data_IF_027160547007
#
_entry.id   IF_027160547007
#
_cell.length_a   1.000
_cell.length_b   1.000
_cell.length_c   1.000
_cell.angle_alpha   90.00
_cell.angle_beta   90.00
_cell.angle_gamma   90.00
#
_symmetry.space_group_name_H-M   'P 1'
#
loop_
_entity.id
_entity.type
_entity.pdbx_description
1 polymer ?
#
# COMPACT_ATOMS: atom_id res chain seq x y z
N UNK A 1 14.39 4.48 42.28
CA UNK A 1 13.03 4.52 42.09
C UNK A 1 12.47 5.17 41.11
N UNK A 2 11.98 4.08 40.05
CA UNK A 2 11.69 4.31 38.59
C UNK A 2 10.18 5.04 38.85
N UNK A 3 9.89 6.11 38.47
CA UNK A 3 8.77 6.48 38.69
C UNK A 3 8.07 6.32 37.02
N UNK A 4 7.04 5.36 37.30
CA UNK A 4 6.21 5.13 36.47
C UNK A 4 5.41 6.55 35.90
N UNK A 5 6.00 6.58 34.38
CA UNK A 5 4.52 7.83 33.59
C UNK A 5 3.75 6.62 32.93
N UNK A 6 2.70 6.53 33.51
CA UNK A 6 1.23 6.45 33.20
C UNK A 6 1.10 6.76 31.65
N UNK A 7 1.42 6.19 30.36
CA UNK A 7 1.07 5.70 29.14
C UNK A 7 -0.95 5.65 29.11
N UNK A 8 -1.29 6.95 29.11
CA UNK A 8 -2.47 6.91 28.63
C UNK A 8 -3.07 6.70 27.22
N UNK A 9 -3.05 5.48 26.93
CA UNK A 9 -3.17 4.95 25.37
C UNK A 9 -4.60 4.37 25.08
N UNK A 10 -5.59 4.67 24.23
CA UNK A 10 -6.60 3.60 24.19
C UNK A 10 -6.41 2.64 22.77
N UNK A 11 -6.81 1.64 23.00
CA UNK A 11 -6.50 0.64 22.36
C UNK A 11 -7.92 0.30 21.64
N UNK A 12 -8.25 0.20 20.44
CA UNK A 12 -9.67 0.44 19.74
C UNK A 12 -9.48 -0.61 18.82
N UNK A 13 -9.93 -1.91 18.90
CA UNK A 13 -10.12 -3.21 18.44
C UNK A 13 -11.65 -2.66 16.87
N UNK A 14 -11.35 -3.09 16.33
CA UNK A 14 -12.12 -2.48 15.56
C UNK A 14 -11.88 -3.96 14.06
N UNK A 15 -13.61 -4.96 14.04
CA UNK A 15 -13.74 -5.65 13.46
C UNK A 15 -14.82 -5.85 12.30
N UNK A 16 -15.21 -6.97 11.49
CA UNK A 16 -16.20 -7.25 10.57
C UNK A 16 -17.52 -7.13 11.10
N UNK A 17 -17.35 -7.28 12.61
CA UNK A 17 -19.20 -7.78 13.36
C UNK A 17 -18.80 -6.52 14.20
N UNK A 18 -18.15 -5.93 15.09
CA UNK A 18 -18.39 -4.53 15.98
C UNK A 18 -18.57 -3.06 14.85
N UNK A 19 -19.04 -2.64 13.27
CA UNK A 19 -18.95 -1.73 12.70
C UNK A 19 -20.13 -1.48 12.97
N UNK A 20 -21.46 -1.59 13.71
CA UNK A 20 -22.65 -0.57 13.85
C UNK A 20 -22.12 0.27 14.89
N UNK A 21 -21.10 0.19 15.67
CA UNK A 21 -20.87 1.26 16.45
C UNK A 21 -19.78 2.69 16.30
N UNK A 22 -19.49 2.48 14.91
CA UNK A 22 -18.73 3.47 14.50
C UNK A 22 -20.22 4.61 13.07
N UNK A 23 -20.12 5.36 13.44
CA UNK A 23 -21.24 6.68 12.23
C UNK A 23 -20.29 6.97 11.71
N UNK A 24 -20.53 6.26 10.42
CA UNK A 24 -20.78 6.70 9.38
C UNK A 24 -20.52 5.54 8.33
N UNK A 25 -21.64 5.25 7.14
CA UNK A 25 -21.47 4.40 6.29
C UNK A 25 -21.26 3.36 6.48
N UNK A 26 -22.86 2.72 6.45
CA UNK A 26 -23.45 1.26 6.29
C UNK A 26 -22.99 0.87 4.87
N UNK A 27 -21.88 -0.09 5.56
CA UNK A 27 -20.85 -1.33 4.07
C UNK A 27 -21.96 -2.56 4.35
N UNK A 28 -22.77 -3.11 3.37
CA UNK A 28 -23.51 -4.64 3.67
C UNK A 28 -21.76 -5.40 3.49
N UNK A 29 -21.40 -6.21 4.66
CA UNK A 29 -20.25 -6.75 4.52
C UNK A 29 -20.70 -8.54 4.36
N UNK A 30 -19.93 -9.34 3.41
CA UNK A 30 -19.91 -10.44 3.53
C UNK A 30 -19.17 -11.07 4.49
N UNK A 31 -19.56 -11.63 5.06
CA UNK A 31 -18.27 -12.51 6.09
C UNK A 31 -18.28 -13.76 5.41
N UNK A 32 -17.01 -13.65 4.62
CA UNK A 32 -16.85 -15.35 3.98
C UNK A 32 -16.71 -16.07 5.42
N UNK A 33 -16.82 -17.47 5.67
CA UNK A 33 -16.74 -18.35 6.60
C UNK A 33 -14.95 -18.71 5.98
N UNK A 34 -14.50 -18.24 6.47
CA UNK A 34 -12.73 -18.69 6.46
C UNK A 34 -13.11 -20.61 6.79
N UNK A 35 -11.81 -21.13 5.38
CA UNK A 35 -11.44 -22.81 5.94
C UNK A 35 -10.25 -22.66 7.13
N UNK A 36 -10.76 -23.83 7.90
CA UNK A 36 -9.77 -23.66 9.21
C UNK A 36 -8.25 -23.67 9.06
N UNK A 37 -7.39 -23.52 7.74
CA UNK A 37 -6.19 -23.29 7.77
C UNK A 37 -5.65 -22.41 7.15
N UNK A 38 -6.64 -20.85 6.95
CA UNK A 38 -5.76 -19.68 6.22
C UNK A 38 -5.30 -19.30 7.27
N UNK A 39 -4.06 -18.68 6.13
CA UNK A 39 -3.29 -16.80 7.35
C UNK A 39 -3.95 -16.08 7.57
N UNK A 40 -4.13 -15.64 8.70
CA UNK A 40 -4.58 -14.08 8.95
C UNK A 40 -4.20 -12.95 9.11
N UNK A 41 -4.29 -11.74 8.73
CA UNK A 41 -3.60 -10.48 8.87
C UNK A 41 -4.31 -9.77 10.48
N UNK A 42 -3.43 -9.54 10.76
CA UNK A 42 -3.59 -8.35 11.91
C UNK A 42 -3.38 -7.29 11.65
N UNK A 43 -3.70 -6.18 11.32
CA UNK A 43 -3.44 -4.80 11.17
C UNK A 43 -3.63 -3.97 12.06
N UNK A 44 -2.09 -3.36 12.34
CA UNK A 44 -2.02 -2.50 13.11
C UNK A 44 -1.43 -0.92 12.80
N UNK A 45 -2.08 0.10 13.66
CA UNK A 45 -2.30 1.47 12.98
C UNK A 45 -2.08 2.25 13.60
N UNK A 46 -0.97 3.05 14.06
CA UNK A 46 -1.37 4.62 15.46
C UNK A 46 -1.30 6.07 14.68
N UNK A 47 -1.31 6.46 15.00
CA UNK A 47 -1.70 8.15 15.16
C UNK A 47 0.09 8.85 14.99
N UNK A 48 0.22 9.36 13.97
CA UNK A 48 1.62 10.21 13.81
C UNK A 48 2.47 9.50 14.66
N UNK A 49 2.53 8.44 13.48
CA UNK A 49 4.24 7.26 14.28
C UNK A 49 3.90 7.01 15.71
N UNK A 50 3.19 6.97 15.84
CA UNK A 50 3.28 6.52 17.58
C UNK A 50 2.56 5.52 18.25
N UNK A 51 3.31 4.66 18.58
CA UNK A 51 2.04 3.23 19.45
C UNK A 51 2.21 2.13 18.82
N UNK A 52 2.31 2.01 17.12
CA UNK A 52 1.91 1.01 16.73
C UNK A 52 3.35 -0.38 16.94
N UNK A 53 4.30 -0.09 17.02
CA UNK A 53 5.69 -0.83 16.85
C UNK A 53 5.79 -1.39 18.54
N UNK A 54 4.96 -1.03 19.88
CA UNK A 54 4.91 -1.86 20.84
C UNK A 54 3.99 -2.69 20.90
N UNK A 55 2.51 -2.34 20.09
CA UNK A 55 1.64 -3.63 19.53
C UNK A 55 2.33 -4.53 19.06
N UNK A 56 3.16 -4.09 18.05
CA UNK A 56 3.87 -4.93 17.17
C UNK A 56 4.97 -5.97 17.84
N UNK A 57 6.14 -5.16 18.82
CA UNK A 57 6.69 -6.23 19.49
C UNK A 57 5.76 -6.67 20.77
N UNK A 58 4.73 -6.83 21.33
CA UNK A 58 4.16 -7.27 22.25
C UNK A 58 3.77 -8.37 21.42
N UNK A 59 2.66 -8.54 20.02
CA UNK A 59 2.54 -9.40 19.29
C UNK A 59 3.59 -11.01 19.04
N UNK A 60 4.76 -10.27 18.74
CA UNK A 60 6.23 -10.79 18.55
C UNK A 60 6.37 -11.86 19.86
N UNK A 61 5.83 -12.35 20.59
CA UNK A 61 5.97 -12.41 21.64
C UNK A 61 5.48 -14.06 21.74
N UNK A 62 3.93 -13.57 21.34
CA UNK A 62 3.29 -14.73 21.28
C UNK A 62 3.14 -15.69 19.69
N UNK A 63 3.58 -17.10 20.40
CA UNK A 63 3.55 -18.57 19.26
C UNK A 63 2.40 -18.05 18.14
N UNK A 64 3.06 -18.56 17.01
CA UNK A 64 2.24 -18.22 16.01
C UNK A 64 1.76 -16.86 15.21
N UNK A 65 2.42 -15.59 15.80
CA UNK A 65 2.24 -14.10 15.30
C UNK A 65 3.61 -14.08 14.41
N UNK A 66 3.74 -13.48 13.53
CA UNK A 66 4.99 -13.00 12.93
C UNK A 66 4.68 -11.70 12.57
N UNK A 67 5.55 -10.25 12.81
CA UNK A 67 5.53 -9.07 11.53
C UNK A 67 5.99 -9.48 10.50
N UNK A 68 5.17 -8.59 9.80
CA UNK A 68 5.71 -8.61 7.90
C UNK A 68 6.65 -7.29 8.58
N UNK A 69 8.06 -7.39 8.52
CA UNK A 69 9.15 -6.76 9.29
C UNK A 69 8.66 -5.18 8.54
N UNK A 70 9.11 -4.89 7.17
CA UNK A 70 8.72 -3.51 6.18
C UNK A 70 7.26 -3.08 6.93
N UNK A 71 6.88 -1.81 6.55
CA UNK A 71 5.48 -1.51 6.79
C UNK A 71 4.70 -1.78 5.64
N UNK A 72 3.56 -2.14 5.79
CA UNK A 72 2.54 -2.55 4.84
C UNK A 72 1.70 -1.42 4.29
N UNK A 73 2.59 -0.32 3.20
CA UNK A 73 2.06 0.79 3.17
C UNK A 73 1.18 0.85 1.42
N UNK A 74 1.35 -0.37 1.30
CA UNK A 74 0.25 -0.64 -0.25
C UNK A 74 -0.89 0.07 -0.27
N UNK A 75 -1.97 0.07 0.04
CA UNK A 75 -3.06 0.35 0.87
C UNK A 75 -3.57 1.62 0.60
N UNK A 76 -2.75 2.46 1.17
CA UNK A 76 -2.79 4.02 1.42
C UNK A 76 -1.56 4.95 0.89
N UNK A 77 -0.25 4.64 0.64
CA UNK A 77 0.30 5.24 -0.44
C UNK A 77 -0.08 5.62 -1.21
N UNK A 78 0.77 7.01 -2.17
CA UNK A 78 0.14 7.55 -3.56
C UNK A 78 0.08 6.86 -4.39
N UNK A 79 -0.59 6.47 -5.03
CA UNK A 79 -0.85 5.39 -6.37
C UNK A 79 -1.03 3.70 -5.63
N UNK A 80 -1.51 3.40 -4.64
CA UNK A 80 -1.85 2.42 -3.87
C UNK A 80 -3.31 1.84 -4.44
N UNK A 81 -3.72 0.85 -3.48
CA UNK A 81 -4.93 0.43 -3.39
C UNK A 81 -6.48 0.98 -3.88
N UNK A 82 -6.29 2.31 -2.18
CA UNK A 82 -7.22 3.22 -2.56
C UNK A 82 -7.86 4.04 -3.87
N UNK A 83 -6.38 4.55 -4.21
CA UNK A 83 -6.24 5.35 -5.22
C UNK A 83 -6.94 4.60 -6.64
N UNK A 84 -6.68 3.52 -6.93
CA UNK A 84 -6.80 2.52 -7.45
C UNK A 84 -8.72 2.17 -7.59
N UNK A 85 -8.89 1.81 -6.30
CA UNK A 85 -10.36 2.00 -6.30
C UNK A 85 -11.18 2.70 -6.45
N UNK A 86 -10.61 4.49 -6.19
CA UNK A 86 -11.29 5.56 -6.64
C UNK A 86 -11.02 5.91 -7.81
N UNK A 87 -10.22 5.64 -8.60
CA UNK A 87 -10.27 5.74 -10.15
C UNK A 87 -10.86 4.85 -10.73
N UNK A 88 -11.11 3.42 -10.41
CA UNK A 88 -11.67 2.85 -11.37
C UNK A 88 -13.38 2.30 -11.41
N UNK A 89 -13.69 2.90 -9.45
CA UNK A 89 -14.87 2.80 -9.48
C UNK A 89 -15.62 4.06 -9.27
N UNK A 90 -14.93 5.39 -8.87
CA UNK A 90 -15.65 6.59 -8.53
C UNK A 90 -15.20 7.51 -9.87
N UNK A 91 -14.42 7.67 -10.33
CA UNK A 91 -13.39 8.55 -11.29
C UNK A 91 -14.48 8.12 -12.76
N UNK A 92 -13.80 6.71 -12.84
CA UNK A 92 -13.98 6.47 -14.25
C UNK A 92 -13.46 7.18 -15.56
N UNK A 93 -12.57 8.31 -15.10
CA UNK A 93 -12.41 8.67 -16.32
C UNK A 93 -10.71 8.02 -16.78
N UNK A 94 -11.00 7.47 -18.25
CA UNK A 94 -9.57 6.59 -18.97
C UNK A 94 -8.49 7.53 -18.57
N UNK A 95 -8.19 8.55 -18.55
CA UNK A 95 -7.06 8.91 -18.25
C UNK A 95 -6.21 9.03 -16.77
N UNK A 96 -7.23 9.18 -16.09
CA UNK A 96 -7.25 8.21 -14.75
C UNK A 96 -6.82 7.37 -14.75
N UNK A 97 -7.52 6.34 -14.81
CA UNK A 97 -7.44 4.88 -14.95
C UNK A 97 -6.48 4.46 -15.26
N UNK A 98 -6.12 4.69 -16.46
CA UNK A 98 -4.51 4.89 -17.27
C UNK A 98 -3.75 5.29 -16.46
N UNK A 99 -3.48 5.92 -15.57
CA UNK A 99 -2.34 6.81 -14.65
C UNK A 99 -2.09 6.20 -14.05
N UNK A 100 -3.56 5.52 -13.15
CA UNK A 100 -3.41 5.17 -11.61
C UNK A 100 -2.89 3.70 -11.63
N UNK A 101 -3.00 2.83 -13.11
CA UNK A 101 -2.94 1.65 -13.18
C UNK A 101 -1.44 1.39 -13.52
N UNK A 102 -0.72 2.76 -14.03
CA UNK A 102 0.70 2.65 -14.52
C UNK A 102 1.43 2.78 -13.07
N UNK A 103 0.49 4.21 -12.39
CA UNK A 103 1.64 4.46 -10.85
C UNK A 103 1.64 3.00 -9.95
N UNK A 104 0.14 2.27 -10.08
CA UNK A 104 0.33 1.18 -9.00
C UNK A 104 1.46 0.42 -9.72
N UNK A 105 1.74 0.38 -11.20
CA UNK A 105 3.02 -1.14 -11.64
C UNK A 105 3.80 -0.47 -11.36
N UNK A 106 4.26 1.08 -11.21
CA UNK A 106 5.86 1.76 -10.48
C UNK A 106 5.75 1.37 -9.15
N UNK A 107 4.48 1.69 -8.69
CA UNK A 107 4.69 1.36 -6.65
C UNK A 107 5.41 -0.16 -6.50
N UNK A 108 4.52 -1.18 -7.46
CA UNK A 108 4.80 -2.26 -6.73
C UNK A 108 5.97 -2.69 -7.10
N UNK A 109 6.73 -2.47 -8.41
CA UNK A 109 8.65 -2.13 -8.56
C UNK A 109 9.04 -1.68 -7.86
N UNK A 110 8.89 -0.29 -6.68
CA UNK A 110 9.36 0.62 -5.98
C UNK A 110 9.53 -0.81 -4.82
N UNK A 111 8.41 -1.12 -4.31
CA UNK A 111 8.61 -1.94 -3.20
C UNK A 111 9.36 -3.45 -3.57
N UNK A 112 9.51 -4.04 -4.60
CA UNK A 112 10.38 -4.45 -4.78
C UNK A 112 11.18 -4.95 -4.87
N UNK A 113 12.07 -3.77 -5.25
CA UNK A 113 13.22 -3.49 -5.34
C UNK A 113 14.35 -3.73 -3.70
N UNK A 114 15.51 -4.23 -3.99
CA UNK A 114 16.44 -4.43 -3.32
C UNK A 114 16.84 -3.87 -2.45
N UNK A 115 16.37 -2.63 -1.70
CA UNK A 115 17.58 -1.03 -0.98
C UNK A 115 16.56 -0.56 -0.04
N UNK A 116 16.54 -1.09 0.84
CA UNK A 116 15.81 0.04 1.93
C UNK A 116 16.19 1.44 2.02
N UNK A 117 16.08 2.42 2.30
CA UNK A 117 16.81 3.67 2.23
C UNK A 117 17.13 3.78 4.21
N UNK A 118 17.52 2.66 4.84
CA UNK A 118 18.23 2.48 6.34
C UNK A 118 19.29 1.89 6.26
N UNK A 119 19.15 0.86 4.65
CA UNK A 119 20.79 0.11 4.28
C UNK A 119 21.86 1.02 4.48
N UNK A 120 22.68 0.56 4.96
CA UNK A 120 23.79 1.37 5.41
C UNK A 120 24.73 1.26 3.55
N UNK A 121 25.53 2.95 3.87
CA UNK A 121 26.36 2.76 2.32
C UNK A 121 27.40 2.43 1.79
N UNK A 122 26.66 1.67 0.98
CA UNK A 122 27.22 0.73 -0.34
C UNK A 122 28.04 1.28 -1.20
N UNK A 123 29.33 1.23 -1.73
CA UNK A 123 29.27 2.23 -3.16
C UNK A 123 29.00 1.13 -4.47
N UNK A 124 28.55 0.26 -4.72
CA UNK A 124 27.99 -0.87 -5.74
C UNK A 124 26.22 -0.58 -5.36
N UNK A 125 25.80 0.22 -3.73
CA UNK A 125 24.53 0.35 -3.94
C UNK A 125 24.57 1.55 -4.13
N UNK A 126 25.03 2.50 -4.88
CA UNK A 126 24.96 4.35 -4.86
C UNK A 126 24.14 4.31 -5.82
N UNK A 127 24.06 3.84 -7.37
CA UNK A 127 22.73 4.18 -7.95
C UNK A 127 21.71 3.52 -7.73
N UNK A 128 21.43 2.76 -6.99
CA UNK A 128 20.11 2.11 -6.35
C UNK A 128 18.99 2.65 -5.85
N UNK A 129 17.89 2.49 -6.59
CA UNK A 129 16.77 3.88 -6.24
C UNK A 129 15.90 2.86 -4.92
N UNK A 130 15.46 3.59 -3.88
CA UNK A 130 14.58 3.18 -2.64
C UNK A 130 14.06 2.02 -2.93
N UNK A 131 13.95 0.91 -1.89
CA UNK A 131 12.61 -0.22 -2.23
C UNK A 131 12.30 -0.33 -0.73
N UNK A 132 11.69 -1.31 -0.15
CA UNK A 132 11.20 -2.23 0.73
C UNK A 132 11.41 -3.37 0.42
N UNK A 133 12.15 -3.89 -0.14
CA UNK A 133 12.89 -5.27 0.02
C UNK A 133 11.52 -6.83 -0.10
N UNK A 134 10.41 -5.87 -0.24
CA UNK A 134 8.75 -6.91 -0.52
C UNK A 134 9.20 -8.19 -0.45
N UNK A 135 10.13 -9.00 -1.88
CA UNK A 135 10.53 -10.18 -1.97
C UNK A 135 11.54 -11.08 -0.63
N UNK A 136 11.82 -10.37 0.07
CA UNK A 136 12.61 -10.79 0.89
C UNK A 136 12.02 -11.41 2.26
N UNK A 137 10.68 -10.93 2.46
CA UNK A 137 9.68 -11.39 3.43
C UNK A 137 8.48 -12.06 3.00
N UNK A 138 8.75 -12.59 1.93
CA UNK A 138 7.48 -13.62 1.31
C UNK A 138 8.58 -14.59 -0.02
N UNK A 139 7.72 -15.75 -0.08
CA UNK A 139 8.24 -16.69 -0.95
C UNK A 139 7.49 -16.98 -2.67
N UNK A 140 6.88 -15.60 -2.49
CA UNK A 140 6.53 -15.42 -3.70
C UNK A 140 6.89 -13.86 -4.46
N UNK A 141 7.75 -13.74 -6.04
CA UNK A 141 7.74 -12.39 -6.12
C UNK A 141 6.78 -11.82 -6.47
N UNK A 142 6.94 -10.11 -5.82
CA UNK A 142 5.47 -9.28 -5.32
C UNK A 142 5.42 -8.56 -6.51
N UNK A 143 6.70 -8.09 -7.46
CA UNK A 143 5.78 -7.60 -8.63
C UNK A 143 5.24 -8.34 -9.82
N UNK A 144 5.57 -9.60 -10.13
CA UNK A 144 5.13 -10.25 -11.16
C UNK A 144 3.56 -10.64 -10.36
N UNK A 145 3.34 -10.98 -8.51
CA UNK A 145 1.99 -11.22 -8.39
C UNK A 145 1.14 -10.18 -8.85
N UNK A 146 1.53 -8.94 -8.43
CA UNK A 146 1.04 -7.42 -8.32
C UNK A 146 1.01 -7.01 -10.09
N UNK A 147 1.74 -7.51 -11.23
CA UNK A 147 1.19 -7.40 -12.77
C UNK A 147 0.35 -8.37 -12.69
N UNK A 148 0.68 -9.24 -12.44
CA UNK A 148 -0.98 -10.21 -12.39
C UNK A 148 -2.52 -9.70 -12.19
N UNK A 149 -2.29 -9.04 -10.65
CA UNK A 149 -3.21 -8.43 -9.72
C UNK A 149 -3.87 -7.68 -11.09
N UNK A 150 -3.04 -6.60 -11.27
CA UNK A 150 -3.32 -5.61 -12.27
C UNK A 150 -3.92 -6.08 -13.69
N UNK A 151 -3.15 -7.10 -14.29
CA UNK A 151 -3.57 -7.79 -15.77
C UNK A 151 -5.81 -7.80 -15.86
N UNK A 152 -5.74 -8.80 -14.38
CA UNK A 152 -6.76 -9.51 -14.28
C UNK A 152 -7.93 -7.91 -13.86
N UNK A 153 -7.17 -6.90 -14.00
CA UNK A 153 -8.62 -5.47 -13.75
C UNK A 153 -8.26 -5.07 -14.82
N UNK A 154 -7.90 -5.27 -16.06
CA UNK A 154 -7.65 -4.45 -17.09
C UNK A 154 -8.57 -5.29 -18.08
N UNK A 155 -9.95 -5.10 -19.15
CA UNK A 155 -10.80 -5.01 -19.88
C UNK A 155 -10.13 -5.00 -21.15
N UNK A 156 -9.40 -3.86 -21.35
CA UNK A 156 -8.91 -3.75 -22.87
C UNK A 156 -7.05 -2.70 -22.55
N UNK A 157 -6.48 -3.05 -23.65
CA UNK A 157 -5.00 -2.41 -23.85
C UNK A 157 -5.39 -2.24 -25.10
N UNK A 158 -4.35 -0.92 -25.46
CA UNK A 158 -4.55 -0.53 -26.70
C UNK A 158 -3.29 0.85 -26.33
N UNK A 159 -2.77 0.73 -28.26
CA UNK A 159 -1.44 1.69 -28.38
C UNK A 159 -2.31 3.19 -28.39
N UNK A 160 -1.52 4.21 -27.85
CA UNK A 160 -1.86 5.55 -28.25
C UNK A 160 -1.11 6.60 -27.57
N UNK A 161 -1.48 8.23 -27.51
CA UNK A 161 -0.84 9.21 -26.99
C UNK A 161 -1.65 9.87 -25.90
N UNK A 162 -1.03 9.82 -24.95
CA UNK A 162 -2.00 10.60 -23.65
C UNK A 162 -0.82 11.56 -22.95
N UNK A 163 -1.45 12.97 -23.05
CA UNK A 163 -0.97 13.79 -22.33
C UNK A 163 -0.43 13.54 -20.83
N UNK A 164 -1.55 12.56 -20.45
CA UNK A 164 -0.58 12.72 -18.71
C UNK A 164 0.71 11.26 -19.02
N UNK A 165 1.17 10.98 -20.21
CA UNK A 165 2.22 10.19 -20.20
C UNK A 165 3.72 10.82 -20.26
N UNK A 166 3.13 12.53 -20.56
CA UNK A 166 4.22 13.31 -19.99
C UNK A 166 4.72 14.04 -18.92
N UNK A 167 3.38 13.81 -17.63
CA UNK A 167 3.74 14.68 -16.94
C UNK A 167 4.76 13.93 -15.41
N UNK A 168 5.08 12.69 -15.73
CA UNK A 168 6.04 12.07 -15.44
C UNK A 168 7.68 12.42 -15.59
N UNK A 169 7.49 12.82 -16.87
CA UNK A 169 9.33 12.84 -18.08
C UNK A 169 9.71 14.05 -16.80
N UNK A 170 10.96 13.39 -16.81
CA UNK A 170 12.40 14.33 -16.53
C UNK A 170 12.39 15.10 -17.43
N UNK A 171 13.78 16.27 -17.00
CA UNK A 171 13.85 17.27 -18.30
C UNK A 171 14.75 16.40 -19.14
N UNK A 172 15.70 15.77 -19.06
CA UNK A 172 16.09 14.65 -19.54
C UNK A 172 15.30 13.89 -20.70
N UNK A 173 14.46 13.45 -20.06
CA UNK A 173 13.76 12.35 -21.26
C UNK A 173 12.73 13.27 -21.72
N UNK A 174 12.76 14.19 -21.57
CA UNK A 174 11.60 15.76 -22.10
C UNK A 174 12.44 15.98 -23.58
N UNK A 175 13.24 16.18 -22.85
CA UNK A 175 14.59 16.64 -24.06
C UNK A 175 15.07 15.13 -25.07
N UNK A 176 15.08 14.21 -24.65
CA UNK A 176 15.31 12.97 -25.57
C UNK A 176 13.97 13.46 -26.69
N UNK A 177 12.91 13.19 -25.93
CA UNK A 177 11.30 13.35 -26.76
C UNK A 177 11.51 14.23 -27.93
N UNK A 178 12.04 15.57 -27.53
CA UNK A 178 11.90 16.81 -28.32
C UNK A 178 12.62 16.22 -29.64
N UNK A 179 13.89 15.61 -29.18
CA UNK A 179 14.83 15.60 -30.16
C UNK A 179 14.68 14.72 -31.08
N UNK A 180 14.19 13.39 -30.73
CA UNK A 180 13.60 12.57 -31.41
C UNK A 180 12.16 13.08 -32.36
N UNK A 181 11.27 14.10 -31.97
CA UNK A 181 10.30 14.67 -32.13
C UNK A 181 11.17 15.44 -33.81
N UNK A 182 12.13 16.13 -33.28
CA UNK A 182 13.03 16.94 -34.39
C UNK A 182 13.22 16.12 -35.50
N UNK A 183 13.54 14.93 -34.65
CA UNK A 183 14.35 13.97 -36.31
C UNK A 183 13.53 13.18 -37.08
N UNK A 184 12.41 12.80 -36.39
CA UNK A 184 11.16 12.16 -37.21
C UNK A 184 10.63 13.20 -38.39
N UNK A 185 10.92 14.36 -37.65
CA UNK A 185 10.00 15.63 -38.90
C UNK A 185 10.72 15.80 -40.27
N UNK A 186 12.92 15.93 -39.90
CA UNK A 186 13.58 15.85 -40.58
C UNK A 186 13.67 14.42 -41.42
N UNK A 187 13.01 13.35 -41.28
CA UNK A 187 12.78 12.18 -42.31
C UNK A 187 11.67 12.25 -42.78
N UNK A 188 10.50 12.93 -42.93
CA UNK A 188 9.56 12.84 -43.56
C UNK A 188 8.47 11.77 -42.70
N UNK A 189 8.76 11.12 -41.79
CA UNK A 189 8.00 10.36 -40.73
C UNK A 189 6.89 10.83 -39.77
N UNK A 190 6.26 9.91 -39.76
CA UNK A 190 4.91 10.05 -39.15
C UNK A 190 5.30 10.06 -37.39
N UNK A 191 5.37 11.23 -36.39
CA UNK A 191 5.56 11.13 -35.18
C UNK A 191 4.56 10.78 -34.26
N UNK A 192 4.69 9.57 -33.99
CA UNK A 192 3.12 9.55 -32.86
C UNK A 192 4.08 8.88 -31.52
N UNK A 193 4.41 9.69 -30.60
CA UNK A 193 4.73 8.79 -29.47
C UNK A 193 3.22 7.66 -29.28
N UNK A 194 3.81 6.38 -28.99
CA UNK A 194 2.91 5.39 -28.20
C UNK A 194 3.62 4.79 -27.29
N UNK A 195 2.50 4.59 -26.32
CA UNK A 195 2.75 3.73 -25.26
C UNK A 195 1.47 3.18 -25.23
N UNK A 196 1.28 1.83 -24.35
CA UNK A 196 -0.06 0.93 -23.77
C UNK A 196 -0.54 1.99 -22.99
N UNK A 197 -1.72 1.56 -23.11
CA UNK A 197 -2.95 2.49 -22.47
C UNK A 197 -3.90 1.27 -22.02
N UNK A 198 -4.02 1.63 -20.70
CA UNK A 198 -5.17 0.47 -19.89
C UNK A 198 -6.04 0.86 -19.42
N UNK A 199 -7.51 0.70 -19.69
CA UNK A 199 -8.67 0.83 -19.69
C UNK A 199 -9.51 -0.20 -18.76
N UNK A 200 -10.48 -0.04 -17.70
CA UNK A 200 -11.28 -1.10 -17.02
C UNK A 200 -12.37 -0.46 -16.67
N UNK A 201 -13.16 -1.33 -16.62
CA UNK A 201 -14.82 -0.67 -16.28
C UNK A 201 -15.79 -1.95 -15.71
N UNK A 202 -14.89 -1.84 -14.65
CA UNK A 202 -14.68 -3.11 -13.44
C UNK A 202 -15.90 -2.47 -12.25
N UNK A 203 -16.73 -3.51 -12.09
CA UNK A 203 -17.45 -2.67 -10.84
C UNK A 203 -17.06 -2.98 -9.49
N UNK A 204 -17.42 -2.31 -8.47
CA UNK A 204 -17.03 -2.56 -7.18
C UNK A 204 -17.09 -4.07 -6.06
N UNK A 205 -17.69 -4.50 -6.55
CA UNK A 205 -17.83 -5.73 -5.94
C UNK A 205 -16.85 -7.02 -6.78
N UNK A 206 -16.66 -7.25 -8.01
CA UNK A 206 -15.78 -7.75 -8.44
C UNK A 206 -14.04 -7.13 -8.33
N UNK A 207 -14.14 -5.75 -7.97
CA UNK A 207 -12.99 -5.13 -7.83
C UNK A 207 -12.79 -5.51 -6.45
N UNK A 208 -13.26 -5.69 -5.28
CA UNK A 208 -13.03 -6.14 -3.80
C UNK A 208 -12.92 -7.44 -4.00
N UNK A 209 -13.39 -8.25 -4.38
CA UNK A 209 -13.34 -9.85 -4.57
C UNK A 209 -11.82 -10.37 -5.42
N UNK A 210 -11.33 -9.47 -6.49
CA UNK A 210 -9.83 -9.45 -6.63
C UNK A 210 -9.21 -8.83 -6.10
N UNK A 211 -9.23 -7.73 -5.70
CA UNK A 211 -7.93 -7.12 -4.08
C UNK A 211 -8.24 -8.26 -3.13
N UNK A 212 -9.52 -8.93 -2.36
CA UNK A 212 -8.82 -9.66 -1.70
C UNK A 212 -8.21 -10.79 -1.89
N UNK A 213 -8.42 -10.95 -3.03
CA UNK A 213 -7.73 -12.89 -3.81
C UNK A 213 -6.11 -12.02 -3.70
N UNK A 214 -5.67 -11.30 -4.15
CA UNK A 214 -4.34 -10.79 -4.30
C UNK A 214 -4.06 -10.43 -2.72
N UNK A 215 -4.60 -9.78 -2.00
CA UNK A 215 -3.72 -9.55 -0.63
C UNK A 215 -3.95 -10.97 -0.29
N UNK A 216 -4.57 -11.70 -0.03
CA UNK A 216 -4.94 -13.22 0.46
C UNK A 216 -3.63 -14.16 -0.22
N UNK A 217 -2.84 -14.06 -0.97
CA UNK A 217 -1.54 -14.76 -1.81
C UNK A 217 -0.93 -14.03 -1.29
N UNK A 218 -0.65 -12.56 -1.02
CA UNK A 218 0.16 -12.16 -0.14
C UNK A 218 0.58 -12.63 0.95
N UNK A 219 -0.57 -12.44 1.94
CA UNK A 219 -0.61 -12.97 3.29
C UNK A 219 0.28 -14.42 3.40
N UNK A 220 -0.81 -15.46 2.68
CA UNK A 220 -0.69 -16.80 2.66
C UNK A 220 1.08 -16.72 2.20
N UNK A 221 1.61 -15.81 1.47
CA UNK A 221 3.14 -16.29 0.99
C UNK A 221 3.91 -15.25 2.09
N UNK A 222 3.48 -14.56 2.87
CA UNK A 222 4.38 -14.22 4.15
C UNK A 222 4.19 -15.43 4.88
N UNK A 223 3.11 -15.70 5.41
CA UNK A 223 2.55 -16.95 6.41
C UNK A 223 3.70 -17.78 6.18
N UNK A 224 3.79 -18.44 5.09
CA UNK A 224 4.27 -19.78 4.59
C UNK A 224 5.99 -19.04 4.88
N UNK A 225 6.64 -18.33 4.75
CA UNK A 225 7.66 -17.86 4.46
C UNK A 225 8.32 -17.73 6.45
N UNK A 226 7.14 -17.12 6.75
CA UNK A 226 7.60 -16.75 8.12
C UNK A 226 7.23 -18.46 9.48
N UNK A 227 6.45 -19.27 8.62
CA UNK A 227 6.16 -19.95 9.16
C UNK A 227 4.78 -20.27 10.55
N UNK A 228 3.96 -19.01 9.97
CA UNK A 228 2.93 -18.35 10.76
C UNK A 228 2.12 -18.08 10.51
N UNK A 229 0.63 -18.40 11.32
CA UNK A 229 -0.52 -18.31 10.93
C UNK A 229 -1.35 -17.37 10.82
N UNK A 230 -0.54 -15.91 11.89
CA UNK A 230 -1.08 -14.86 12.45
C UNK A 230 0.19 -13.90 11.75
N UNK A 231 0.10 -12.89 10.63
CA UNK A 231 1.10 -11.71 9.90
C UNK A 231 0.36 -10.85 10.37
N UNK A 232 1.77 -9.95 11.21
CA UNK A 232 1.19 -8.86 11.91
C UNK A 232 2.00 -7.54 10.58
N UNK A 233 0.87 -6.36 10.13
CA UNK A 233 1.00 -5.75 9.63
C UNK A 233 1.38 -4.21 10.04
N UNK A 234 2.23 -3.89 10.13
CA UNK A 234 1.93 -2.03 10.93
C UNK A 234 2.12 -1.44 9.35
N UNK A 235 1.20 -0.44 10.36
CA UNK A 235 0.57 0.69 9.37
C UNK A 235 0.57 0.88 7.91
N UNK A 236 -0.22 -0.50 8.18
CA UNK A 236 -1.43 -1.43 6.86
C UNK A 236 -2.46 -0.67 6.39
N UNK A 237 -2.75 0.60 7.72
CA UNK A 237 -4.47 0.92 7.25
C UNK A 237 -3.87 2.51 8.05
N UNK A 238 -4.84 3.36 7.14
CA UNK A 238 -5.11 4.52 8.08
C UNK A 238 -6.03 4.68 9.30
N UNK A 239 -5.48 4.89 10.34
CA UNK A 239 -6.21 5.24 11.81
C UNK A 239 -7.19 6.13 10.87
N UNK A 240 -7.37 7.00 10.88
CA UNK A 240 -8.35 7.86 10.51
C UNK A 240 -9.59 7.20 9.32
N UNK A 241 -9.05 6.36 8.71
CA UNK A 241 -10.05 5.37 8.16
C UNK A 241 -9.84 4.15 7.31
N UNK A 242 -9.99 3.62 8.89
CA UNK A 242 -9.33 2.40 8.79
C UNK A 242 -10.26 1.10 8.00
N UNK A 243 -11.57 1.49 7.73
CA UNK A 243 -12.66 0.53 7.24
C UNK A 243 -12.20 0.24 5.73
N UNK A 244 -11.97 1.40 5.04
CA UNK A 244 -12.05 1.67 3.63
C UNK A 244 -10.83 0.43 3.52
N UNK A 245 -9.28 0.52 4.24
CA UNK A 245 -8.55 -0.28 4.15
C UNK A 245 -8.89 -2.03 4.23
N UNK A 246 -9.63 -2.05 5.46
CA UNK A 246 -9.93 -3.50 5.58
C UNK A 246 -10.67 -4.08 4.87
N UNK A 247 -11.57 -3.55 3.90
CA UNK A 247 -12.49 -4.08 3.07
C UNK A 247 -11.77 -5.09 1.80
N UNK A 248 -10.22 -4.75 1.68
CA UNK A 248 -9.30 -5.12 0.95
C UNK A 248 -8.52 -6.97 1.71
N UNK A 249 -9.17 -7.15 2.58
CA UNK A 249 -8.69 -8.45 3.22
C UNK A 249 -10.16 -9.13 3.49
N UNK A 250 -9.53 -10.70 3.63
CA UNK A 250 -10.94 -11.36 3.99
C UNK A 250 -11.49 -11.37 5.15
N UNK A 251 -10.72 -11.47 6.30
CA UNK A 251 -11.01 -11.19 7.61
C UNK A 251 -10.07 -11.08 8.24
N UNK A 252 -9.74 -9.16 8.22
CA UNK A 252 -8.66 -8.41 9.33
C UNK A 252 -9.52 -8.61 10.70
N UNK A 253 -7.89 -8.57 11.56
CA UNK A 253 -8.32 -7.84 12.84
C UNK A 253 -7.88 -6.92 12.92
N UNK A 254 -8.41 -5.52 13.38
CA UNK A 254 -7.10 -4.23 13.65
C UNK A 254 -7.37 -3.60 14.63
N UNK A 255 -6.52 -2.99 15.30
CA UNK A 255 -5.98 -3.01 16.03
C UNK A 255 -5.67 -1.14 15.73
N UNK A 256 -6.26 -0.02 16.25
CA UNK A 256 -5.76 0.93 16.50
C UNK A 256 -5.88 1.64 17.55
N UNK A 257 -4.09 2.14 17.07
CA UNK A 257 -3.33 2.43 18.54
C UNK A 257 -4.01 4.52 18.70
N UNK A 258 -4.58 4.64 19.75
CA UNK A 258 -5.16 5.88 20.08
C UNK A 258 -3.92 7.02 21.30
N UNK A 259 -3.65 7.79 21.02
CA UNK A 259 -2.58 8.15 21.88
C UNK A 259 -2.70 9.39 21.70
N UNK A 260 -2.74 10.09 23.15
CA UNK A 260 -2.54 11.34 23.86
C UNK A 260 -2.05 12.27 22.40
N UNK A 261 -2.40 13.55 22.09
CA UNK A 261 -1.88 14.06 21.15
C UNK A 261 -0.73 15.28 21.75
N UNK A 262 -1.04 15.25 23.02
CA UNK A 262 -0.18 15.74 23.98
C UNK A 262 1.03 14.89 24.26
N UNK A 263 1.17 13.80 24.20
CA UNK A 263 2.16 12.86 24.59
C UNK A 263 3.42 13.02 23.37
N UNK A 264 2.42 12.70 22.15
CA UNK A 264 2.97 12.92 20.40
C UNK A 264 4.09 13.60 20.46
N UNK A 265 3.37 15.10 20.78
CA UNK A 265 3.69 16.38 20.85
C UNK A 265 5.07 16.64 21.66
N UNK A 266 5.11 16.11 22.85
CA UNK A 266 6.01 16.19 23.51
C UNK A 266 7.25 15.10 23.13
N UNK A 267 6.81 14.25 22.74
CA UNK A 267 7.92 12.80 22.35
C UNK A 267 8.21 14.08 20.57
N UNK A 268 7.49 14.40 20.00
CA UNK A 268 8.43 14.71 18.44
C UNK A 268 8.84 15.94 18.70
N UNK A 269 8.94 16.56 19.81
CA UNK A 269 9.57 18.06 20.49
C UNK A 269 11.15 17.77 20.76
N UNK A 270 10.75 16.81 21.49
CA UNK A 270 12.29 16.23 22.53
C UNK A 270 13.18 15.34 21.27
N UNK A 271 12.34 14.80 20.15
CA UNK A 271 13.07 14.72 19.37
C UNK A 271 13.26 14.85 18.32
N UNK A 272 13.45 16.04 18.31
CA UNK A 272 13.59 17.48 16.31
C UNK A 272 13.00 16.50 15.59
N UNK A 273 11.86 15.91 15.78
CA UNK A 273 10.85 14.87 14.36
C UNK A 273 9.61 15.71 13.95
N UNK A 274 10.16 16.55 12.96
CA UNK A 274 9.45 17.80 12.72
C UNK A 274 8.55 17.36 11.69
N UNK A 275 8.32 15.77 11.74
CA UNK A 275 7.30 15.31 10.81
C UNK A 275 5.81 14.50 11.32
N UNK A 276 5.22 14.97 12.34
CA UNK A 276 4.61 14.18 13.57
C UNK A 276 3.61 15.67 13.33
N UNK A 277 2.48 15.82 12.67
CA UNK A 277 1.42 17.14 12.69
C UNK A 277 0.17 16.37 14.24
N UNK A 278 0.34 17.07 15.13
CA UNK A 278 -0.57 16.87 16.36
C UNK A 278 -2.10 17.12 15.36
N UNK A 279 -2.58 16.08 15.82
CA UNK A 279 -4.50 15.95 15.14
C UNK A 279 -5.11 16.14 16.61
N UNK A 280 -6.08 17.06 16.65
CA UNK A 280 -6.89 17.67 17.24
C UNK A 280 -8.26 16.55 17.64
#
# INVERSE_FOLDING_TARGET
MLEGKCFYGRMIFVDHCNLKNYPNRAFNIMSNKLGKNQTKAILISGYAWSGSGAVVDLLKEFKNYSPFEPEFRLITDPGGLLDLEHALITSKSYTTINYVLKRFKFLTKIYARNFHWRDNFKIYKAFQKIGFNYNKYMDLNFEPLSNSYIDDLIDLKYYGDLITSYYDLNHLSFFLLKARFFIMRLLDKKNTKSEKIYFSNINKDSFIAKTREYTDKIIESIGRHNHSQHIVFDQAVQPSNAILGMQYFSNPKTIIIDRDPRDIYVQSHNLKFYSSIPMD
#
